data_IF_613210630757
#
_entry.id   IF_613210630757
#
_cell.length_a   1.000
_cell.length_b   1.000
_cell.length_c   1.000
_cell.angle_alpha   90.00
_cell.angle_beta   90.00
_cell.angle_gamma   90.00
#
_symmetry.space_group_name_H-M   'P 1'
#
loop_
_entity.id
_entity.type
_entity.pdbx_description
1 polymer ?
#
# COMPACT_ATOMS: atom_id res chain seq x y z
N UNK A 1 3.89 -12.82 3.77
CA UNK A 1 2.61 -12.34 3.76
C UNK A 1 2.73 -11.17 4.88
N UNK A 2 1.73 -9.86 4.85
CA UNK A 2 2.18 -8.76 5.97
C UNK A 2 0.69 -8.42 6.09
N UNK A 3 0.83 -8.12 7.05
CA UNK A 3 -0.80 -7.52 8.04
C UNK A 3 -0.80 -5.55 7.51
N UNK A 4 -1.92 -5.83 6.42
CA UNK A 4 -2.18 -4.30 6.43
C UNK A 4 -2.92 -3.30 7.54
N UNK A 5 -2.99 -2.29 7.88
CA UNK A 5 -3.95 -1.42 8.82
C UNK A 5 -4.44 -0.40 7.51
N UNK A 6 -5.67 -0.25 7.58
CA UNK A 6 -5.93 1.01 7.26
C UNK A 6 -6.94 1.76 7.66
N UNK A 7 -6.60 3.11 7.91
CA UNK A 7 -7.29 4.10 8.91
C UNK A 7 -7.92 4.87 7.70
N UNK A 8 -9.42 4.99 7.89
CA UNK A 8 -10.15 5.88 7.32
C UNK A 8 -10.11 7.33 7.82
N UNK A 9 -9.81 7.80 8.28
CA UNK A 9 -10.14 9.22 8.23
C UNK A 9 -10.61 10.48 7.41
N UNK A 10 -10.99 9.86 6.60
CA UNK A 10 -11.44 10.44 5.35
C UNK A 10 -13.40 10.39 5.13
N UNK A 11 -13.71 11.53 4.29
CA UNK A 11 -15.27 11.86 4.33
C UNK A 11 -15.92 11.37 3.62
N UNK A 12 -15.48 9.99 3.30
CA UNK A 12 -16.06 9.09 2.58
C UNK A 12 -15.72 7.50 3.03
N UNK A 13 -16.70 6.56 2.64
CA UNK A 13 -16.09 5.31 3.02
C UNK A 13 -15.21 4.94 1.79
N UNK A 14 -14.14 3.68 2.35
CA UNK A 14 -13.09 3.39 1.08
C UNK A 14 -13.63 2.13 0.67
N UNK A 15 -13.69 1.81 -0.58
CA UNK A 15 -13.59 0.27 -0.78
C UNK A 15 -12.44 -0.84 -0.96
N UNK A 16 -12.50 -1.79 -0.66
CA UNK A 16 -11.69 -2.50 -0.88
C UNK A 16 -11.91 -3.55 -2.12
N UNK A 17 -10.50 -4.06 -2.94
CA UNK A 17 -11.00 -5.16 -4.09
C UNK A 17 -11.48 -6.76 -3.40
N UNK A 18 -11.28 -6.79 -1.98
CA UNK A 18 -11.85 -8.06 -1.62
C UNK A 18 -13.43 -7.63 -1.14
N UNK A 19 -14.50 -7.08 -1.19
CA UNK A 19 -15.60 -6.44 -0.97
C UNK A 19 -15.69 -5.84 0.44
N UNK A 20 -14.47 -5.83 1.22
CA UNK A 20 -14.57 -4.99 2.24
C UNK A 20 -14.51 -3.59 2.00
N UNK A 21 -15.87 -3.08 2.85
CA UNK A 21 -16.13 -1.26 2.97
C UNK A 21 -15.61 -0.84 4.40
N UNK A 22 -14.41 0.14 4.33
CA UNK A 22 -14.39 1.19 5.59
C UNK A 22 -14.52 1.74 6.06
N UNK A 23 -15.47 1.92 6.08
CA UNK A 23 -16.24 3.42 7.22
C UNK A 23 -15.86 4.33 7.37
N UNK A 24 -16.31 5.66 6.89
CA UNK A 24 -15.99 6.75 7.15
C UNK A 24 -15.51 6.86 8.76
N UNK A 25 -14.15 7.68 9.26
CA UNK A 25 -14.37 7.75 10.66
C UNK A 25 -13.37 5.82 11.18
N UNK A 26 -13.42 5.26 10.31
CA UNK A 26 -13.43 3.86 10.62
C UNK A 26 -11.72 3.31 10.29
N UNK A 27 -11.50 2.13 11.24
CA UNK A 27 -10.24 1.40 10.29
C UNK A 27 -10.90 -0.08 10.30
N UNK A 28 -9.70 -0.76 9.66
CA UNK A 28 -10.02 -2.43 9.49
C UNK A 28 -8.59 -2.86 9.56
N UNK A 29 -8.24 -4.07 9.69
CA UNK A 29 -7.06 -4.86 9.59
C UNK A 29 -7.35 -5.81 8.66
N UNK A 30 -6.15 -5.94 7.59
CA UNK A 30 -6.24 -6.92 6.83
C UNK A 30 -5.22 -8.14 7.05
N UNK A 31 -5.55 -9.23 7.62
CA UNK A 31 -4.17 -10.05 7.70
C UNK A 31 -3.55 -10.77 6.43
N UNK A 32 -2.93 -11.48 6.76
CA UNK A 32 -2.28 -12.26 5.92
C UNK A 32 -2.42 -11.84 4.26
N UNK A 33 -2.15 -10.66 4.19
CA UNK A 33 -1.94 -10.10 2.51
C UNK A 33 -1.27 -10.89 1.76
N UNK A 34 -1.53 -10.77 0.36
CA UNK A 34 -0.89 -10.55 -1.05
C UNK A 34 -1.66 -9.33 -1.68
N UNK A 35 -1.37 -9.39 -2.61
CA UNK A 35 -2.17 -7.83 -3.34
C UNK A 35 -3.22 -7.83 -3.01
N UNK A 36 -3.80 -6.22 -2.98
CA UNK A 36 -5.39 -5.53 -2.48
C UNK A 36 -5.08 -4.31 -3.26
N UNK A 37 -6.24 -3.86 -3.66
CA UNK A 37 -6.42 -2.47 -4.16
C UNK A 37 -7.68 -1.50 -3.21
N UNK A 38 -7.90 -0.66 -3.29
CA UNK A 38 -8.69 0.26 -2.81
C UNK A 38 -9.12 1.52 -3.45
N UNK A 39 -10.37 1.47 -3.45
CA UNK A 39 -11.24 2.70 -4.25
C UNK A 39 -11.12 3.40 -3.16
N UNK A 40 -10.76 4.47 -3.69
CA UNK A 40 -10.54 6.43 -2.46
C UNK A 40 -12.05 6.98 -3.18
N UNK A 41 -13.12 7.27 -2.99
CA UNK A 41 -14.35 7.95 -3.90
C UNK A 41 -13.89 9.65 -4.09
N UNK A 42 -13.50 10.06 -5.29
CA UNK A 42 -12.93 11.28 -6.10
C UNK A 42 -11.49 11.62 -6.18
N UNK A 43 -10.98 10.38 -5.40
CA UNK A 43 -9.32 10.69 -5.16
C UNK A 43 -8.74 9.59 -5.95
N UNK A 44 -9.13 8.15 -6.45
CA UNK A 44 -8.79 7.27 -7.44
C UNK A 44 -9.04 6.07 -6.56
N UNK A 45 -7.32 5.05 -6.89
CA UNK A 45 -7.56 3.77 -6.72
C UNK A 45 -5.54 3.83 -5.85
N UNK A 46 -5.59 2.94 -4.76
CA UNK A 46 -4.23 2.70 -4.68
C UNK A 46 -4.24 1.56 -4.63
N UNK A 47 -3.11 0.66 -5.04
CA UNK A 47 -2.33 -0.42 -5.32
C UNK A 47 -1.50 -1.05 -4.76
N UNK A 48 -1.52 -1.82 -3.54
CA UNK A 48 -1.02 -2.46 -3.20
C UNK A 48 -0.37 -4.14 -3.52
N UNK A 49 0.51 -3.95 -4.52
CA UNK A 49 1.14 -5.31 -5.31
C UNK A 49 2.19 -6.14 -4.98
N UNK A 50 1.65 -7.86 -4.68
CA UNK A 50 2.73 -8.13 -3.72
C UNK A 50 3.83 -8.79 -4.65
N UNK A 51 5.24 -8.43 -4.40
CA UNK A 51 6.24 -9.01 -5.27
C UNK A 51 6.61 -10.47 -4.87
N UNK A 52 6.50 -10.98 -3.81
CA UNK A 52 6.97 -11.85 -2.82
C UNK A 52 8.40 -11.62 -2.76
N UNK A 53 9.28 -12.78 -3.19
CA UNK A 53 10.56 -12.48 -2.57
C UNK A 53 11.63 -11.59 -4.23
N UNK A 54 10.47 -11.04 -5.46
CA UNK A 54 11.11 -10.38 -6.47
C UNK A 54 11.45 -9.07 -6.27
N UNK A 55 12.73 -8.43 -6.56
CA UNK A 55 13.22 -7.07 -6.75
C UNK A 55 12.79 -6.39 -7.30
N UNK A 56 12.67 -5.33 -7.60
CA UNK A 56 12.53 -3.99 -8.50
C UNK A 56 14.06 -3.80 -8.99
N UNK A 57 13.74 -3.95 -10.15
CA UNK A 57 15.41 -3.37 -10.80
C UNK A 57 16.10 -2.14 -10.67
N UNK A 58 16.67 -1.47 -10.42
CA UNK A 58 17.47 -0.07 -9.47
C UNK A 58 17.47 0.19 -8.38
N UNK A 59 16.26 -0.41 -7.48
CA UNK A 59 16.30 -0.26 -6.41
C UNK A 59 16.72 -1.49 -5.20
N UNK A 60 18.34 -1.26 -5.14
CA UNK A 60 18.71 -2.51 -4.03
C UNK A 60 18.23 -2.21 -3.19
N UNK A 61 17.97 -1.75 -2.25
CA UNK A 61 17.27 -1.15 -1.09
C UNK A 61 15.83 -0.99 -0.71
N UNK A 62 15.20 -1.18 0.06
CA UNK A 62 15.40 -2.32 1.32
C UNK A 62 15.56 -3.44 1.30
N UNK A 63 16.65 -3.72 1.43
CA UNK A 63 17.54 -5.60 1.47
C UNK A 63 16.44 -6.80 1.92
N UNK A 64 15.66 -6.10 2.76
CA UNK A 64 14.36 -7.40 3.49
C UNK A 64 14.28 -8.40 2.12
N UNK A 65 14.17 -9.51 1.89
CA UNK A 65 13.26 -10.54 1.08
C UNK A 65 12.21 -10.38 0.50
N UNK A 66 10.95 -10.18 1.55
CA UNK A 66 9.70 -10.09 0.51
C UNK A 66 9.38 -8.26 0.39
N UNK A 67 8.34 -8.18 -0.53
CA UNK A 67 8.70 -6.91 -0.85
C UNK A 67 6.92 -6.68 -1.21
N UNK A 68 6.54 -5.26 -1.38
CA UNK A 68 5.14 -4.57 -2.12
C UNK A 68 5.46 -3.52 -2.22
N UNK A 69 5.06 -3.66 -3.37
CA UNK A 69 4.71 -2.34 -4.40
C UNK A 69 3.83 -1.52 -3.85
N UNK A 70 3.79 0.15 -3.62
CA UNK A 70 2.33 0.97 -3.56
C UNK A 70 2.35 1.48 -4.07
N UNK A 71 1.32 1.56 -5.12
CA UNK A 71 1.19 2.82 -5.98
C UNK A 71 -0.19 3.54 -5.96
N UNK A 72 0.35 5.07 -6.22
CA UNK A 72 -1.05 5.73 -5.98
C UNK A 72 -0.91 7.49 -6.67
N UNK A 73 -1.52 6.88 -8.11
CA UNK A 73 -1.65 8.43 -9.20
C UNK A 73 -0.14 8.16 -9.13
N UNK A 74 0.80 9.41 -9.22
CA UNK A 74 2.21 9.24 -9.76
C UNK A 74 3.22 8.88 -8.79
N UNK A 75 3.20 8.55 -7.76
CA UNK A 75 3.95 8.28 -6.31
C UNK A 75 3.50 6.77 -5.94
N UNK A 76 5.23 5.98 -6.22
CA UNK A 76 5.22 4.73 -5.54
C UNK A 76 5.94 4.65 -4.41
N UNK A 77 5.82 3.80 -3.69
CA UNK A 77 6.38 3.44 -2.50
C UNK A 77 6.80 2.03 -2.31
N UNK A 78 8.45 1.31 -2.16
CA UNK A 78 8.99 0.31 -1.52
C UNK A 78 8.81 -0.32 -0.88
N UNK A 79 8.07 -0.91 0.04
CA UNK A 79 8.00 -1.75 0.65
C UNK A 79 8.63 -3.00 0.84
N UNK A 80 9.10 -3.25 1.76
CA UNK A 80 10.40 -4.67 1.89
C UNK A 80 10.23 -4.98 3.73
N UNK A 81 10.23 -6.22 4.28
CA UNK A 81 9.84 -6.82 5.33
C UNK A 81 10.48 -8.23 5.49
N UNK A 82 11.05 -8.51 6.79
CA UNK A 82 10.71 -9.94 6.72
C UNK A 82 10.51 -10.71 8.04
N UNK A 83 9.82 -11.63 7.81
CA UNK A 83 8.58 -12.48 9.00
C UNK A 83 7.25 -11.99 8.84
N UNK A 84 6.71 -11.65 9.77
CA UNK A 84 5.06 -10.96 9.99
C UNK A 84 5.66 -9.07 9.48
N UNK A 85 5.33 -9.15 8.42
CA UNK A 85 5.50 -7.56 7.98
C UNK A 85 4.19 -6.98 7.85
N UNK A 86 4.26 -5.30 9.11
CA UNK A 86 3.19 -4.59 9.06
C UNK A 86 3.20 -3.27 8.32
N UNK A 87 2.37 -3.10 7.56
CA UNK A 87 2.31 -1.65 6.83
C UNK A 87 1.00 -1.10 7.66
N UNK A 88 0.80 0.29 7.21
CA UNK A 88 -0.43 0.72 7.66
C UNK A 88 -0.76 2.36 7.26
N UNK A 89 -1.80 2.07 6.39
CA UNK A 89 -2.15 3.23 5.33
C UNK A 89 -3.10 3.87 5.93
N UNK A 90 -3.10 5.10 6.08
CA UNK A 90 -3.60 6.21 6.66
C UNK A 90 -4.38 7.52 5.57
N UNK A 91 -6.00 7.50 5.62
CA UNK A 91 -6.32 8.16 4.13
C UNK A 91 -7.05 9.61 5.40
N UNK A 92 -6.35 10.60 5.25
CA UNK A 92 -7.42 12.08 6.08
C UNK A 92 -8.39 11.81 5.44
N UNK A 93 -8.67 13.31 6.15
CA UNK A 93 -9.61 13.92 6.03
C UNK A 93 -10.08 14.77 4.81
N UNK A 94 -9.09 14.92 3.89
CA UNK A 94 -8.74 15.29 2.39
C UNK A 94 -8.78 14.52 1.29
N UNK A 95 -8.29 13.30 1.95
CA UNK A 95 -7.66 11.80 1.05
C UNK A 95 -6.21 11.71 0.25
N UNK A 96 -5.62 12.32 1.82
CA UNK A 96 -4.12 12.52 1.30
C UNK A 96 -3.87 10.71 2.43
N UNK A 97 -2.97 10.54 1.59
CA UNK A 97 -2.68 9.10 1.75
C UNK A 97 -1.21 8.87 2.38
N UNK A 98 -0.86 8.58 3.57
CA UNK A 98 0.44 8.41 4.07
C UNK A 98 0.50 6.78 4.77
N UNK A 99 2.05 6.21 4.56
CA UNK A 99 2.12 5.16 4.42
C UNK A 99 3.18 4.49 5.76
N UNK A 100 2.96 4.29 7.12
CA UNK A 100 3.54 4.08 8.33
C UNK A 100 4.32 2.51 8.31
N UNK A 101 5.13 2.16 8.84
CA UNK A 101 5.82 0.22 9.01
C UNK A 101 6.30 0.59 10.75
N UNK A 102 5.76 -0.32 10.92
CA UNK A 102 6.57 -0.96 12.23
C UNK A 102 7.49 -2.32 12.19
N UNK A 103 6.99 -2.73 11.34
CA UNK A 103 7.93 -4.00 11.18
C UNK A 103 8.49 -3.92 9.52
N UNK A 104 9.47 -3.87 9.04
CA UNK A 104 9.71 -3.70 7.48
C UNK A 104 10.68 -1.97 7.51
N UNK A 105 10.95 -1.90 6.47
CA UNK A 105 11.43 -0.31 5.82
C UNK A 105 10.34 -0.03 4.53
N UNK A 106 9.46 1.38 4.44
CA UNK A 106 9.47 1.86 3.24
C UNK A 106 10.07 3.25 2.64
N UNK A 107 9.83 3.16 1.65
CA UNK A 107 10.91 4.19 0.71
C UNK A 107 10.56 4.54 -0.13
N UNK A 108 10.11 6.01 -0.82
CA UNK A 108 9.72 6.67 -1.69
C UNK A 108 10.34 5.59 -3.26
N UNK A 109 10.07 5.29 -4.41
CA UNK A 109 10.99 4.84 -5.32
C UNK A 109 9.78 5.57 -6.77
N UNK A 110 10.42 5.85 -7.99
CA UNK A 110 9.62 6.28 -9.23
C UNK A 110 9.87 4.71 -10.16
N UNK A 111 8.66 4.82 -10.50
CA UNK A 111 8.52 3.95 -11.89
C UNK A 111 8.24 4.30 -13.29
N UNK A 112 8.78 3.84 -14.23
CA UNK A 112 8.05 4.50 -15.28
C UNK A 112 6.37 4.15 -15.71
N UNK A 113 5.67 4.76 -15.45
CA UNK A 113 4.01 4.61 -16.16
C UNK A 113 3.87 3.46 -17.01
N UNK A 114 4.35 4.32 -18.41
CA UNK A 114 4.27 3.48 -19.40
C UNK A 114 5.79 3.70 -20.24
N UNK A 115 6.14 2.38 -20.88
CA UNK A 115 7.38 2.51 -21.60
C UNK A 115 6.69 1.78 -23.11
N UNK A 116 7.30 2.36 -24.31
CA UNK A 116 7.26 1.02 -25.21
C UNK A 116 8.89 0.67 -25.60
N UNK A 117 8.50 -0.52 -26.16
CA UNK A 117 9.91 -1.22 -26.14
C UNK A 117 9.57 -1.81 -27.63
#
# INVERSE_FOLDING_TARGET
MYTLTVKNNYIQNIGASNGVTILKDGSHIFNNRGSINFTIPGMGEINFIDLGDKRLPGYPEPSQTWGVVVRYRTIEAYYRYEGEGELTLTVDHLGTCALTTTNGSVIPISLSDFSIG
#
